data_IF_313012248537
#
_entry.id   IF_313012248537
#
_cell.length_a   1.000
_cell.length_b   1.000
_cell.length_c   1.000
_cell.angle_alpha   90.00
_cell.angle_beta   90.00
_cell.angle_gamma   90.00
#
_symmetry.space_group_name_H-M   'P 1'
#
loop_
_entity.id
_entity.type
_entity.pdbx_description
1 polymer ?
#
# COMPACT_ATOMS: atom_id res chain seq x y z
N UNK A 1 -16.63 61.81 7.04
CA UNK A 1 -16.50 60.48 7.65
C UNK A 1 -15.33 60.51 8.73
N UNK A 2 -15.64 60.14 9.96
CA UNK A 2 -14.81 59.98 11.00
C UNK A 2 -13.24 59.09 10.58
N UNK A 3 -12.44 59.31 11.14
CA UNK A 3 -11.22 59.09 10.37
C UNK A 3 -10.81 57.63 11.04
N UNK A 4 -11.85 57.15 11.80
CA UNK A 4 -11.91 55.81 12.62
C UNK A 4 -12.51 54.77 11.62
N UNK A 5 -13.82 55.27 11.06
CA UNK A 5 -14.02 54.83 9.62
C UNK A 5 -13.83 53.91 9.01
N UNK A 6 -12.79 55.08 8.03
CA UNK A 6 -11.62 54.81 7.32
C UNK A 6 -10.62 53.65 7.77
N UNK A 7 -10.06 53.03 8.84
CA UNK A 7 -9.31 52.67 9.21
C UNK A 7 -9.80 50.86 9.21
N UNK A 8 -11.14 51.14 9.99
CA UNK A 8 -12.06 50.19 10.06
C UNK A 8 -12.48 49.32 8.92
N UNK A 9 -12.91 50.42 7.82
CA UNK A 9 -12.72 49.98 6.39
C UNK A 9 -11.57 49.19 5.70
N UNK A 10 -10.45 49.80 6.14
CA UNK A 10 -9.16 49.65 5.36
C UNK A 10 -8.63 47.95 6.30
N UNK A 11 -8.82 47.93 7.24
CA UNK A 11 -8.68 46.44 8.00
C UNK A 11 -9.72 45.60 7.67
N UNK A 12 -10.90 45.68 7.32
CA UNK A 12 -11.73 44.55 7.01
C UNK A 12 -11.02 44.40 5.66
N UNK A 13 -11.09 45.74 4.76
CA UNK A 13 -9.97 45.09 3.20
C UNK A 13 -8.64 44.31 2.97
N UNK A 14 -7.98 44.54 4.03
CA UNK A 14 -6.77 43.87 4.10
C UNK A 14 -6.92 42.25 5.22
N UNK A 15 -8.40 42.26 5.64
CA UNK A 15 -8.26 40.80 6.01
C UNK A 15 -9.18 40.23 4.36
N UNK A 16 -9.80 41.18 3.91
CA UNK A 16 -10.24 40.19 2.49
C UNK A 16 -9.34 39.97 1.55
N UNK A 17 -8.08 40.49 1.28
CA UNK A 17 -7.11 40.57 0.58
C UNK A 17 -6.30 39.27 1.12
N UNK A 18 -6.28 38.26 2.21
CA UNK A 18 -5.25 37.37 2.37
C UNK A 18 -5.54 36.27 0.80
N UNK A 19 -4.03 36.34 0.21
CA UNK A 19 -4.09 35.47 -0.65
C UNK A 19 -4.51 34.11 -0.51
N UNK A 20 -5.63 33.75 -1.38
CA UNK A 20 -5.78 32.28 -1.32
C UNK A 20 -4.62 31.54 -1.96
N UNK A 21 -4.30 31.08 -0.51
CA UNK A 21 -3.15 29.86 -1.06
C UNK A 21 -3.41 28.66 -1.49
N UNK A 22 -3.29 28.92 -3.28
CA UNK A 22 -4.29 28.00 -4.00
C UNK A 22 -3.24 26.47 -3.56
N UNK A 23 -4.44 25.48 -3.55
CA UNK A 23 -3.65 24.46 -2.68
C UNK A 23 -2.87 23.84 -3.29
N UNK A 24 -2.27 23.12 -2.82
CA UNK A 24 -0.46 22.06 -4.02
C UNK A 24 -1.72 20.91 -4.14
N UNK A 25 -1.38 20.93 -5.61
CA UNK A 25 -2.03 19.53 -5.97
C UNK A 25 -0.90 18.24 -6.41
N UNK A 26 -1.68 16.96 -6.00
CA UNK A 26 -0.74 16.01 -5.73
C UNK A 26 -1.22 14.94 -6.24
N UNK A 27 -0.86 14.45 -7.35
CA UNK A 27 -1.85 12.52 -7.77
C UNK A 27 -1.12 11.17 -6.91
N UNK A 28 -2.03 10.87 -6.25
CA UNK A 28 -1.71 9.40 -6.18
C UNK A 28 -2.08 8.55 -6.45
N UNK A 29 -1.52 7.26 -6.97
CA UNK A 29 -1.77 6.28 -7.79
C UNK A 29 -1.40 4.88 -6.65
N UNK A 30 -2.81 4.56 -6.36
CA UNK A 30 -3.01 3.40 -5.46
C UNK A 30 -2.20 1.47 -5.69
N UNK A 31 -1.99 0.99 -5.25
CA UNK A 31 -0.96 -0.22 -5.83
C UNK A 31 -2.44 -1.14 -6.19
N UNK A 32 -3.30 -1.15 -6.48
CA UNK A 32 -4.61 -1.67 -6.73
C UNK A 32 -5.97 -0.75 -7.27
N UNK A 33 -7.20 -1.40 -7.71
CA UNK A 33 -8.38 -1.03 -7.73
C UNK A 33 -8.90 -0.49 -6.40
N UNK A 34 -10.30 -0.01 -6.10
CA UNK A 34 -10.70 0.36 -5.31
C UNK A 34 -11.12 -0.20 -4.23
N UNK A 35 -10.75 -0.45 -3.29
CA UNK A 35 -11.46 -1.43 -2.15
C UNK A 35 -10.64 -0.80 -0.81
N UNK A 36 -11.17 -1.44 -0.07
CA UNK A 36 -11.05 -1.12 1.95
C UNK A 36 -9.01 -1.16 2.00
N UNK A 37 -8.61 -1.34 1.45
CA UNK A 37 -6.92 -1.47 1.48
C UNK A 37 -6.54 0.39 1.68
N UNK A 38 -7.98 0.68 0.91
CA UNK A 38 -7.29 2.59 0.76
C UNK A 38 -8.19 3.50 1.70
N UNK A 39 -8.88 2.88 2.52
CA UNK A 39 -10.17 3.37 3.10
C UNK A 39 -9.68 4.90 3.79
N UNK A 40 -8.42 4.74 4.68
CA UNK A 40 -7.68 5.74 5.03
C UNK A 40 -7.76 6.93 3.94
N UNK A 41 -7.11 7.03 2.85
CA UNK A 41 -6.77 7.59 1.85
C UNK A 41 -8.23 8.48 1.86
N UNK A 42 -9.29 7.75 0.95
CA UNK A 42 -10.86 8.13 0.89
C UNK A 42 -11.24 9.11 1.78
N UNK A 43 -11.28 8.04 3.37
CA UNK A 43 -11.51 9.02 4.35
C UNK A 43 -11.03 10.77 4.42
N UNK A 44 -9.47 10.69 4.13
CA UNK A 44 -8.79 11.89 4.31
C UNK A 44 -9.28 12.59 3.29
N UNK A 45 -9.68 12.06 2.42
CA UNK A 45 -10.34 13.21 1.17
C UNK A 45 -11.77 13.95 1.73
N UNK A 46 -12.36 12.96 1.72
CA UNK A 46 -14.03 12.92 2.14
C UNK A 46 -14.25 13.54 3.37
N UNK A 47 -13.56 13.74 4.36
CA UNK A 47 -13.44 14.27 5.45
C UNK A 47 -13.00 15.93 5.51
N UNK A 48 -11.85 15.96 4.60
CA UNK A 48 -11.95 17.53 3.88
C UNK A 48 -9.85 17.55 4.73
N UNK A 49 -9.59 16.39 5.08
CA UNK A 49 -8.20 16.75 5.49
C UNK A 49 -7.22 17.07 5.16
N UNK A 50 -7.32 16.34 3.74
CA UNK A 50 -6.40 17.28 2.87
C UNK A 50 -6.47 18.74 2.66
N UNK A 51 -7.65 19.11 2.28
CA UNK A 51 -8.00 20.80 2.14
C UNK A 51 -7.27 21.36 2.87
N UNK A 52 -8.09 20.84 4.16
CA UNK A 52 -7.19 21.69 5.43
C UNK A 52 -5.98 21.54 6.04
N UNK A 53 -5.02 20.64 4.78
CA UNK A 53 -3.37 20.66 4.86
C UNK A 53 -3.38 21.56 3.60
N UNK A 54 -4.03 22.17 2.99
CA UNK A 54 -4.12 23.40 1.71
C UNK A 54 -3.25 22.31 0.29
N UNK A 55 -3.94 21.16 0.39
CA UNK A 55 -3.46 20.02 -0.86
C UNK A 55 -4.80 19.77 -1.75
N UNK A 56 -4.47 19.70 -2.72
CA UNK A 56 -5.69 19.26 -3.84
C UNK A 56 -5.17 17.76 -4.16
N UNK A 57 -5.62 16.59 -3.35
CA UNK A 57 -5.66 15.45 -3.80
C UNK A 57 -6.15 14.45 -4.94
N UNK A 58 -5.36 13.94 -5.94
CA UNK A 58 -6.05 13.47 -6.93
C UNK A 58 -6.02 11.82 -6.68
N UNK A 59 -7.13 11.06 -5.86
CA UNK A 59 -6.53 9.13 -6.17
C UNK A 59 -7.17 8.72 -6.89
N UNK A 60 -5.92 8.01 -7.81
CA UNK A 60 -5.78 7.56 -8.94
C UNK A 60 -5.92 5.58 -8.63
N UNK A 61 -6.63 4.67 -9.17
CA UNK A 61 -6.38 3.68 -9.16
C UNK A 61 -5.63 3.09 -10.48
N UNK A 62 -4.58 1.60 -10.21
CA UNK A 62 -4.17 0.88 -11.47
C UNK A 62 -5.06 0.91 -12.88
N UNK A 63 -4.99 0.67 -13.91
CA UNK A 63 -5.33 0.03 -15.18
C UNK A 63 -4.84 -1.12 -15.01
N UNK A 64 -4.88 -2.31 -16.06
CA UNK A 64 -3.98 -3.13 -16.86
C UNK A 64 -2.61 -2.38 -17.79
N UNK A 65 -3.15 -1.45 -18.41
CA UNK A 65 -2.34 -0.53 -18.79
C UNK A 65 -2.00 0.84 -18.14
N UNK A 66 -1.74 0.86 -16.89
CA UNK A 66 -1.44 1.93 -16.03
C UNK A 66 -0.88 1.60 -14.62
N UNK A 67 0.02 0.07 -14.44
CA UNK A 67 0.08 0.19 -13.17
C UNK A 67 1.18 0.80 -12.73
N UNK A 68 1.45 1.29 -10.97
CA UNK A 68 2.25 1.93 -10.32
C UNK A 68 3.73 2.34 -10.75
N UNK A 69 4.59 0.78 -11.35
CA UNK A 69 5.60 0.96 -12.07
C UNK A 69 5.82 1.28 -13.31
N UNK A 70 4.57 1.30 -14.10
CA UNK A 70 4.73 2.19 -15.71
C UNK A 70 4.56 3.35 -15.55
N UNK A 71 3.97 3.84 -14.72
CA UNK A 71 3.38 5.39 -13.90
C UNK A 71 4.13 6.21 -13.61
N UNK A 72 5.05 5.59 -12.96
CA UNK A 72 6.27 5.97 -12.66
C UNK A 72 7.26 6.40 -13.72
N UNK A 73 7.70 5.74 -14.77
CA UNK A 73 7.94 6.20 -15.91
C UNK A 73 7.66 7.55 -16.35
N UNK A 74 6.73 7.53 -16.26
CA UNK A 74 6.39 8.67 -17.45
C UNK A 74 5.35 10.02 -16.28
N UNK A 75 6.92 10.40 -15.80
CA UNK A 75 6.75 11.53 -14.29
C UNK A 75 5.04 11.89 -13.67
N UNK A 76 4.44 10.83 -13.39
CA UNK A 76 2.90 11.18 -13.38
C UNK A 76 2.42 9.61 -12.87
N UNK A 77 2.26 9.38 -11.65
CA UNK A 77 1.67 10.02 -10.60
C UNK A 77 3.15 11.29 -9.67
N UNK A 78 2.80 11.84 -9.03
CA UNK A 78 3.61 12.48 -7.93
C UNK A 78 3.71 11.20 -7.04
N UNK A 79 3.11 10.47 -6.25
CA UNK A 79 2.93 9.75 -5.63
C UNK A 79 2.34 8.12 -5.69
N UNK A 80 3.22 7.22 -5.61
CA UNK A 80 3.02 5.89 -5.57
C UNK A 80 2.84 4.77 -4.41
N UNK A 81 1.88 3.95 -4.49
CA UNK A 81 2.12 3.20 -3.53
C UNK A 81 2.38 1.86 -4.11
N UNK A 82 3.78 1.54 -2.83
CA UNK A 82 4.65 0.12 -3.62
C UNK A 82 5.00 -0.57 -2.55
N UNK A 83 4.98 -2.01 -2.76
CA UNK A 83 5.78 -2.56 -1.17
C UNK A 83 7.45 -2.07 -0.90
N UNK A 84 7.54 -2.80 0.35
CA UNK A 84 9.01 -1.95 0.73
C UNK A 84 9.85 -2.45 -0.44
N UNK A 85 9.85 -3.90 -0.55
CA UNK A 85 10.65 -4.77 -1.25
C UNK A 85 11.03 -4.01 -2.81
N UNK A 86 9.79 -3.86 -2.96
CA UNK A 86 9.49 -3.35 -4.72
C UNK A 86 10.07 -1.95 -4.86
N UNK A 87 9.77 -1.11 -3.43
CA UNK A 87 10.71 0.35 -3.52
C UNK A 87 11.97 0.27 -3.67
N UNK A 88 12.50 -0.59 -2.78
CA UNK A 88 13.94 -1.17 -2.50
C UNK A 88 15.01 -1.54 -3.80
N UNK A 89 13.71 -2.37 -4.58
CA UNK A 89 14.45 -3.13 -5.26
C UNK A 89 14.52 -1.61 -6.96
N UNK A 90 13.53 -0.77 -6.82
CA UNK A 90 13.78 0.37 -7.75
C UNK A 90 14.68 1.21 -7.11
N UNK A 91 15.05 1.54 -5.52
CA UNK A 91 16.56 2.21 -5.46
C UNK A 91 17.47 1.78 -5.91
N UNK A 92 18.08 0.14 -5.68
CA UNK A 92 18.93 -0.06 -6.21
C UNK A 92 19.07 -0.67 -7.51
N UNK A 93 17.74 0.12 -8.53
CA UNK A 93 18.09 -0.12 -9.59
C UNK A 93 18.47 1.60 -10.09
N UNK A 94 19.02 2.34 -9.12
CA UNK A 94 18.79 3.99 -9.42
C UNK A 94 17.79 4.94 -9.62
N UNK A 95 16.77 4.28 -9.45
CA UNK A 95 15.69 5.24 -9.26
C UNK A 95 15.57 5.47 -7.78
N UNK A 96 15.89 6.93 -7.60
CA UNK A 96 15.63 7.17 -6.04
C UNK A 96 14.20 7.74 -5.73
N UNK A 97 13.86 6.79 -4.57
CA UNK A 97 12.62 6.95 -4.19
C UNK A 97 12.80 7.40 -2.47
N UNK A 98 11.54 7.78 -1.83
CA UNK A 98 11.42 8.48 -0.66
C UNK A 98 10.54 7.73 0.08
N UNK A 99 9.95 7.00 1.31
CA UNK A 99 8.90 6.99 1.49
C UNK A 99 8.41 7.77 2.57
N UNK A 100 7.30 8.38 2.25
CA UNK A 100 6.30 9.44 2.97
C UNK A 100 5.62 9.24 3.86
N UNK A 101 5.17 7.42 4.07
CA UNK A 101 3.52 6.92 4.73
C UNK A 101 4.14 5.78 4.33
N UNK A 102 3.68 4.95 5.59
CA UNK A 102 3.54 3.26 5.55
C UNK A 102 2.55 3.26 6.47
N UNK A 103 1.76 2.74 5.43
CA UNK A 103 0.44 1.94 6.20
C UNK A 103 0.43 0.77 6.68
N UNK A 104 0.69 -0.15 6.38
CA UNK A 104 1.33 -1.45 7.04
C UNK A 104 2.67 -1.36 7.48
N UNK A 105 2.18 -2.18 8.99
CA UNK A 105 3.20 -2.61 10.07
C UNK A 105 3.90 -3.73 10.06
N UNK A 106 3.04 -4.85 9.41
CA UNK A 106 3.41 -6.29 9.39
C UNK A 106 2.93 -6.66 7.93
N UNK A 107 3.47 -7.84 7.47
CA UNK A 107 2.93 -8.95 6.74
C UNK A 107 1.88 -8.85 6.19
N UNK A 108 1.09 -9.24 5.31
CA UNK A 108 -0.30 -10.21 4.95
C UNK A 108 0.30 -10.79 4.32
N UNK A 109 1.31 -11.34 3.81
CA UNK A 109 1.61 -12.15 2.43
C UNK A 109 0.91 -13.61 3.17
N UNK A 110 0.86 -14.19 2.16
CA UNK A 110 0.56 -15.52 2.53
C UNK A 110 0.75 -16.58 0.88
N UNK A 111 1.58 -17.81 1.23
CA UNK A 111 1.49 -18.82 0.14
C UNK A 111 0.16 -19.99 0.73
N UNK A 112 -0.65 -20.06 -0.30
CA UNK A 112 -1.84 -20.90 -0.14
C UNK A 112 -1.95 -21.63 -1.42
N UNK A 113 -1.49 -23.08 -1.22
CA UNK A 113 -1.35 -24.57 -1.76
C UNK A 113 -2.65 -25.01 -1.68
N UNK A 114 -2.73 -25.97 -3.07
CA UNK A 114 -4.12 -26.78 -3.37
C UNK A 114 -4.30 -28.32 -2.17
N UNK A 115 -5.37 -28.36 -1.60
CA UNK A 115 -5.64 -29.62 -0.63
C UNK A 115 -4.53 -29.97 0.07
N UNK A 116 -3.96 -31.26 -0.04
CA UNK A 116 -3.30 -31.48 0.89
C UNK A 116 -1.56 -31.49 0.42
N UNK A 117 -1.32 -30.27 -0.55
CA UNK A 117 0.05 -29.67 -0.92
C UNK A 117 0.38 -29.02 0.03
N UNK A 118 1.39 -29.12 1.09
CA UNK A 118 2.23 -28.36 1.98
C UNK A 118 3.11 -27.48 1.21
N UNK A 119 3.25 -25.96 0.90
CA UNK A 119 3.63 -25.04 0.51
C UNK A 119 4.98 -25.35 -0.11
N UNK A 120 5.81 -25.66 1.40
CA UNK A 120 7.35 -26.17 2.15
C UNK A 120 7.57 -27.39 1.30
N UNK A 121 6.51 -28.53 0.97
CA UNK A 121 7.41 -29.65 -0.40
C UNK A 121 6.79 -29.48 -1.33
N UNK A 122 6.31 -28.56 -2.03
CA UNK A 122 6.42 -28.47 -3.54
C UNK A 122 7.32 -28.19 -4.20
N UNK A 123 7.26 -29.08 -5.01
CA UNK A 123 8.67 -29.33 -6.02
C UNK A 123 7.93 -29.15 -7.45
N UNK A 124 8.21 -28.35 -8.51
CA UNK A 124 7.57 -28.24 -9.93
C UNK A 124 6.87 -27.71 -9.94
N UNK A 125 6.20 -27.68 -8.71
CA UNK A 125 4.78 -27.13 -8.74
C UNK A 125 4.48 -25.49 -9.19
N UNK A 126 3.42 -25.63 -10.05
CA UNK A 126 3.12 -24.17 -10.27
C UNK A 126 2.68 -22.80 -9.47
N UNK A 127 3.49 -22.27 -9.29
CA UNK A 127 2.74 -21.10 -7.70
C UNK A 127 2.96 -19.85 -9.01
N UNK A 128 1.71 -19.14 -8.67
CA UNK A 128 1.04 -17.46 -8.94
C UNK A 128 1.89 -16.86 -8.51
N UNK A 129 2.29 -15.49 -9.15
CA UNK A 129 2.48 -14.53 -8.40
C UNK A 129 1.76 -13.19 -9.12
N UNK A 130 1.48 -12.00 -8.54
CA UNK A 130 1.15 -10.94 -9.31
C UNK A 130 1.77 -10.15 -10.23
N UNK A 131 1.40 -9.75 -11.42
CA UNK A 131 2.62 -9.29 -12.26
C UNK A 131 2.91 -7.52 -11.94
N UNK A 132 1.39 -6.69 -11.10
CA UNK A 132 1.99 -6.04 -10.69
C UNK A 132 2.84 -5.50 -9.27
N UNK A 133 3.17 -6.46 -8.74
CA UNK A 133 4.19 -6.66 -7.72
C UNK A 133 5.38 -8.19 -7.94
N UNK A 134 6.43 -7.97 -7.94
CA UNK A 134 7.40 -9.10 -8.05
C UNK A 134 6.81 -9.96 -6.93
N UNK A 135 6.58 -9.84 -5.68
CA UNK A 135 6.50 -10.63 -4.45
C UNK A 135 7.59 -11.55 -4.37
N UNK A 136 8.58 -10.71 -3.87
CA UNK A 136 9.58 -10.98 -3.38
C UNK A 136 9.56 -11.80 -2.45
N UNK A 137 8.90 -12.39 -1.65
CA UNK A 137 9.06 -13.40 -0.22
C UNK A 137 8.55 -14.65 -1.50
N UNK A 138 7.75 -14.86 -2.06
CA UNK A 138 7.75 -16.46 -2.93
C UNK A 138 9.15 -17.11 -3.46
N UNK A 139 10.12 -16.00 -4.05
CA UNK A 139 11.53 -16.24 -4.54
C UNK A 139 12.29 -16.65 -3.17
N UNK A 140 11.98 -15.56 -2.56
CA UNK A 140 13.14 -15.94 -0.80
C UNK A 140 12.78 -17.24 -0.27
N UNK A 141 11.69 -17.24 -0.20
CA UNK A 141 11.00 -18.82 0.64
C UNK A 141 11.25 -19.71 -0.67
N UNK A 142 11.59 -19.87 -2.07
CA UNK A 142 11.64 -20.50 -2.91
C UNK A 142 13.59 -21.09 -2.43
N UNK A 143 13.77 -19.86 -2.94
CA UNK A 143 15.71 -19.90 -2.56
C UNK A 143 15.95 -20.67 -0.99
N UNK A 144 15.65 -19.88 -0.06
CA UNK A 144 15.64 -20.06 1.01
C UNK A 144 15.44 -21.78 1.79
N UNK A 145 14.39 -22.15 1.07
CA UNK A 145 13.81 -23.57 1.39
C UNK A 145 14.47 -24.78 0.20
N UNK A 146 14.98 -24.29 -0.75
CA UNK A 146 15.63 -25.26 -2.27
C UNK A 146 14.18 -25.48 -2.75
N UNK A 147 13.43 -25.00 -2.90
CA UNK A 147 12.09 -25.38 -3.38
C UNK A 147 12.37 -25.00 -4.86
N UNK A 148 11.67 -25.75 -5.95
CA UNK A 148 11.62 -25.64 -7.57
C UNK A 148 10.06 -24.64 -7.49
N UNK A 149 10.24 -23.66 -7.71
CA UNK A 149 8.75 -23.44 -7.79
C UNK A 149 8.96 -22.98 -9.63
N UNK A 150 7.63 -23.39 -10.38
CA UNK A 150 7.17 -23.39 -11.51
C UNK A 150 6.48 -21.72 -11.49
N UNK A 151 7.00 -20.53 -11.83
CA UNK A 151 6.41 -19.58 -11.48
C UNK A 151 5.55 -18.88 -12.46
N UNK A 152 4.36 -18.43 -12.02
CA UNK A 152 3.79 -17.97 -13.32
C UNK A 152 2.60 -16.94 -12.84
N UNK A 153 3.38 -15.65 -13.84
CA UNK A 153 3.13 -14.04 -13.64
C UNK A 153 1.86 -14.02 -14.36
N UNK A 154 0.63 -13.65 -13.53
CA UNK A 154 -0.29 -13.25 -13.86
C UNK A 154 -1.33 -12.07 -13.21
N UNK A 155 -2.40 -11.10 -13.95
CA UNK A 155 -2.72 -9.76 -13.07
C UNK A 155 -4.15 -10.47 -12.44
N UNK A 156 -4.58 -11.94 -12.80
CA UNK A 156 -5.55 -12.48 -11.81
C UNK A 156 -5.68 -14.56 -11.31
N UNK A 157 -5.82 -14.36 -10.49
CA UNK A 157 -5.15 -16.01 -10.10
C UNK A 157 -6.04 -16.49 -9.42
N UNK A 158 -7.23 -16.21 -8.78
CA UNK A 158 -7.87 -17.05 -7.82
C UNK A 158 -8.86 -17.86 -9.11
N UNK A 159 -9.48 -17.27 -9.81
CA UNK A 159 -10.33 -18.17 -10.52
C UNK A 159 -8.92 -19.55 -11.39
N UNK A 160 -7.79 -19.26 -11.41
CA UNK A 160 -6.64 -20.08 -11.84
C UNK A 160 -6.40 -20.97 -10.72
N UNK A 161 -6.69 -20.59 -9.89
CA UNK A 161 -6.64 -21.52 -8.35
C UNK A 161 -7.39 -22.38 -7.83
N UNK A 162 -8.97 -22.06 -7.93
CA UNK A 162 -10.07 -22.58 -8.09
C UNK A 162 -10.47 -23.49 -9.25
N UNK A 163 -10.40 -23.85 -10.31
CA UNK A 163 -9.84 -24.33 -11.28
C UNK A 163 -9.21 -25.73 -11.26
N UNK A 164 -7.88 -25.43 -10.88
CA UNK A 164 -6.83 -26.53 -10.44
C UNK A 164 -5.64 -25.95 -11.67
N UNK A 165 -5.77 -24.96 -12.99
CA UNK A 165 -4.81 -24.71 -13.79
C UNK A 165 -3.30 -24.00 -12.81
N UNK A 166 -3.53 -23.51 -11.62
CA UNK A 166 -2.20 -23.81 -10.80
C UNK A 166 -2.37 -24.25 -9.41
N UNK A 167 -1.27 -25.10 -8.83
CA UNK A 167 -1.31 -25.33 -7.58
C UNK A 167 -1.14 -24.82 -6.22
N UNK A 168 -0.39 -23.39 -6.55
CA UNK A 168 -0.29 -22.38 -5.40
C UNK A 168 -0.52 -21.28 -5.81
N UNK A 169 -0.70 -20.18 -4.72
CA UNK A 169 -0.80 -18.76 -5.24
C UNK A 169 -0.44 -17.94 -3.96
N UNK A 170 0.49 -17.21 -4.40
CA UNK A 170 0.77 -15.81 -3.55
C UNK A 170 -0.41 -15.10 -3.29
N UNK A 171 -0.74 -14.94 -2.12
CA UNK A 171 -1.88 -14.06 -1.24
C UNK A 171 -1.89 -12.89 -0.26
N UNK A 172 -2.94 -11.93 0.21
CA UNK A 172 -2.71 -11.35 1.04
C UNK A 172 -4.10 -11.67 1.62
N UNK A 173 -3.94 -11.37 3.44
CA UNK A 173 -4.73 -11.89 4.18
C UNK A 173 -6.02 -11.42 4.13
N UNK A 174 -6.05 -10.15 3.99
CA UNK A 174 -7.00 -9.12 3.57
C UNK A 174 -7.85 -8.79 2.32
N UNK A 175 -7.06 -9.76 1.25
CA UNK A 175 -7.67 -9.80 -0.31
C UNK A 175 -7.77 -11.20 -0.88
N UNK A 176 -7.42 -11.80 -1.70
CA UNK A 176 -7.28 -12.93 -2.06
C UNK A 176 -7.32 -13.94 -1.16
N UNK A 177 -6.97 -13.97 -0.23
CA UNK A 177 -7.66 -14.89 1.00
C UNK A 177 -9.21 -14.73 1.78
N UNK A 178 -9.43 -14.08 1.63
CA UNK A 178 -10.80 -13.72 1.82
C UNK A 178 -11.64 -14.21 0.30
N UNK A 179 -11.63 -13.73 -0.69
CA UNK A 179 -11.98 -13.98 -1.89
C UNK A 179 -12.04 -15.49 -1.69
N UNK A 180 -10.53 -16.27 -1.72
CA UNK A 180 -10.73 -18.24 -1.59
C UNK A 180 -11.64 -18.47 -0.48
N UNK A 181 -11.87 -17.70 0.35
CA UNK A 181 -12.96 -18.12 1.61
C UNK A 181 -14.24 -18.20 1.15
N UNK A 182 -14.80 -16.94 0.55
CA UNK A 182 -16.04 -16.53 -0.18
C UNK A 182 -16.31 -17.23 -1.07
N UNK A 183 -15.63 -17.50 -2.36
CA UNK A 183 -15.58 -18.88 -3.23
C UNK A 183 -16.03 -20.52 -2.64
N UNK A 184 -15.98 -20.31 -0.82
CA UNK A 184 -16.28 -21.89 0.02
C UNK A 184 -14.76 -22.52 -0.37
N UNK A 185 -13.72 -22.01 -0.50
CA UNK A 185 -12.41 -23.03 -0.86
C UNK A 185 -12.40 -23.49 0.96
N UNK A 186 -12.03 -24.65 1.34
CA UNK A 186 -12.01 -25.00 2.30
C UNK A 186 -10.17 -25.20 2.68
N UNK A 187 -9.98 -24.26 3.42
CA UNK A 187 -8.55 -24.20 3.73
C UNK A 187 -8.18 -24.87 5.26
N UNK A 188 -7.06 -25.96 5.41
CA UNK A 188 -6.52 -26.58 6.27
C UNK A 188 -5.61 -25.54 6.80
N UNK A 189 -4.63 -25.00 7.86
CA UNK A 189 -3.45 -24.77 8.73
C UNK A 189 -1.95 -25.05 7.38
N UNK A 190 -2.26 -26.15 7.16
CA UNK A 190 -1.12 -27.24 6.58
C UNK A 190 -0.85 -26.40 4.88
N UNK A 191 -2.10 -26.04 4.26
CA UNK A 191 -2.49 -25.45 3.03
C UNK A 191 -1.67 -23.96 3.31
N UNK A 192 -2.17 -23.07 4.26
CA UNK A 192 -1.54 -21.65 4.26
C UNK A 192 0.10 -21.29 4.90
N UNK A 193 1.00 -21.16 4.54
CA UNK A 193 2.16 -20.54 4.42
C UNK A 193 2.00 -19.12 5.32
N UNK A 194 2.16 -18.73 6.23
CA UNK A 194 1.90 -17.22 6.63
C UNK A 194 3.41 -17.28 7.44
N UNK A 195 3.80 -15.79 5.77
CA UNK A 195 5.29 -15.45 5.95
C UNK A 195 5.48 -14.91 7.07
N UNK A 196 4.89 -13.95 8.00
CA UNK A 196 4.74 -13.32 8.90
C UNK A 196 5.19 -13.93 10.18
N UNK A 197 4.76 -15.04 10.37
CA UNK A 197 4.64 -15.89 11.58
C UNK A 197 5.93 -17.27 11.29
N UNK A 198 6.68 -17.25 9.95
CA UNK A 198 8.26 -17.89 9.36
C UNK A 198 9.03 -16.97 9.48
N UNK A 199 9.29 -16.05 10.28
CA UNK A 199 10.55 -14.48 10.10
C UNK A 199 10.38 -14.04 8.92
N UNK A 200 9.60 -13.94 8.71
CA UNK A 200 9.49 -13.16 7.33
C UNK A 200 8.33 -12.03 7.50
N UNK A 201 8.04 -11.36 8.73
CA UNK A 201 7.11 -10.09 9.13
C UNK A 201 7.87 -8.90 8.56
N UNK A 202 7.60 -8.49 7.40
CA UNK A 202 8.40 -7.05 7.27
C UNK A 202 6.86 -6.48 6.71
N UNK A 203 7.35 -5.15 6.83
CA UNK A 203 6.60 -3.95 6.38
C UNK A 203 6.34 -3.92 4.76
N UNK A 204 5.02 -3.87 4.75
CA UNK A 204 4.63 -3.91 2.85
C UNK A 204 4.21 -2.82 2.16
N UNK A 205 3.01 -2.31 2.33
CA UNK A 205 2.68 -1.34 1.39
C UNK A 205 2.79 0.06 2.08
N UNK A 206 3.46 0.79 1.49
CA UNK A 206 3.65 2.61 1.50
C UNK A 206 3.30 3.22 -0.05
N UNK A 207 3.66 4.65 0.76
CA UNK A 207 3.29 5.58 -0.17
C UNK A 207 5.09 6.28 -0.44
N UNK A 208 5.69 6.46 -1.72
CA UNK A 208 6.79 6.38 -2.09
C UNK A 208 6.59 8.09 -3.37
N UNK A 209 7.36 8.58 -3.19
CA UNK A 209 7.58 9.66 -4.21
C UNK A 209 8.95 9.82 -4.87
N UNK A 210 9.90 10.63 -5.92
CA UNK A 210 10.46 10.43 -6.47
C UNK A 210 11.75 11.85 -5.33
N UNK A 211 12.94 10.91 -5.15
CA UNK A 211 13.72 12.26 -4.71
C UNK A 211 13.87 13.78 -4.65
N UNK A 212 13.68 13.37 -5.83
CA UNK A 212 14.22 14.79 -6.77
C UNK A 212 12.19 15.79 -6.34
N UNK A 213 11.31 14.96 -6.44
CA UNK A 213 9.85 15.34 -5.96
C UNK A 213 10.03 16.41 -4.85
N UNK A 214 10.29 14.95 -3.58
CA UNK A 214 10.33 15.78 -2.14
C UNK A 214 10.89 16.43 -2.08
N UNK A 215 12.14 16.75 -2.88
CA UNK A 215 13.09 18.15 -2.38
C UNK A 215 12.26 19.72 -2.87
N UNK A 216 11.59 19.72 -4.12
CA UNK A 216 11.08 20.61 -4.16
C UNK A 216 9.54 20.85 -3.14
N UNK A 217 9.13 19.37 -3.05
CA UNK A 217 7.71 19.53 -2.06
C UNK A 217 7.66 19.26 -0.76
N UNK A 218 8.62 18.90 0.05
CA UNK A 218 9.03 18.62 1.17
C UNK A 218 7.55 18.72 2.39
N UNK A 219 7.47 20.03 2.03
CA UNK A 219 6.52 20.61 3.08
C UNK A 219 4.70 19.68 2.45
N UNK A 220 4.78 19.39 1.30
CA UNK A 220 3.24 19.46 0.34
C UNK A 220 3.07 17.33 0.92
N UNK A 221 4.59 16.82 1.36
CA UNK A 221 4.64 15.44 1.29
C UNK A 221 4.61 14.90 3.20
N UNK A 222 5.00 16.18 4.29
CA UNK A 222 4.36 16.02 5.44
C UNK A 222 3.21 16.23 5.77
N UNK A 223 2.50 16.78 4.98
CA UNK A 223 0.99 17.65 5.19
C UNK A 223 0.18 16.10 4.65
N UNK A 224 0.74 16.08 3.46
CA UNK A 224 -0.09 15.08 2.87
C UNK A 224 0.41 13.11 4.17
N UNK A 225 1.51 13.33 4.64
CA UNK A 225 0.96 11.97 5.55
C UNK A 225 0.55 12.22 6.59
N UNK A 226 0.31 13.60 7.39
CA UNK A 226 -0.22 13.82 8.64
C UNK A 226 -1.70 14.47 8.35
N UNK A 227 -2.27 14.17 7.25
CA UNK A 227 -3.30 14.06 6.57
C UNK A 227 -4.14 13.22 6.34
N UNK A 228 -3.35 11.53 6.06
CA UNK A 228 -3.61 10.36 5.72
C UNK A 228 -4.00 9.54 6.87
N UNK A 229 -2.72 10.00 8.01
CA UNK A 229 -2.84 9.58 9.49
C UNK A 229 -4.29 9.53 9.95
N UNK A 230 -5.15 10.88 10.11
CA UNK A 230 -5.77 11.30 10.18
C UNK A 230 -6.97 10.75 9.95
N UNK A 231 -7.21 10.20 8.44
CA UNK A 231 -8.09 9.58 7.59
C UNK A 231 -8.19 8.01 8.61
N UNK A 232 -6.84 7.43 8.47
CA UNK A 232 -6.84 6.32 9.28
C UNK A 232 -7.09 6.33 10.51
N UNK A 233 -7.39 7.24 11.58
CA UNK A 233 -7.58 7.25 12.61
C UNK A 233 -9.00 7.64 12.84
N UNK A 234 -9.51 8.10 12.03
CA UNK A 234 -10.99 8.25 11.56
C UNK A 234 -11.90 7.20 11.49
N UNK A 235 -11.24 5.88 10.34
CA UNK A 235 -11.76 5.18 9.76
C UNK A 235 -11.63 3.91 11.32
N UNK A 236 -10.52 3.85 11.59
CA UNK A 236 -10.52 2.85 12.93
C UNK A 236 -11.54 3.20 14.47
N UNK A 237 -12.06 4.70 13.97
CA UNK A 237 -12.81 4.95 15.25
C UNK A 237 -14.20 4.79 14.66
N UNK A 238 -14.08 4.89 13.07
CA UNK A 238 -15.84 4.67 12.26
C UNK A 238 -15.85 3.60 11.36
N UNK A 239 -15.57 2.67 11.81
CA UNK A 239 -15.53 1.58 10.33
C UNK A 239 -16.38 1.37 9.52
N UNK A 240 -17.92 1.48 10.25
CA UNK A 240 -18.77 1.63 9.32
C UNK A 240 -19.36 2.15 8.79
N UNK A 241 -19.31 3.79 8.68
CA UNK A 241 -18.91 5.32 8.15
C UNK A 241 -18.33 4.99 7.09
N UNK A 242 -16.76 4.50 7.46
CA UNK A 242 -15.77 4.24 6.47
C UNK A 242 -16.27 3.50 5.11
N UNK A 243 -16.86 2.33 5.41
CA UNK A 243 -17.60 1.29 4.43
C UNK A 243 -18.24 1.83 3.49
N UNK A 244 -19.50 3.04 4.08
CA UNK A 244 -20.23 3.57 3.12
C UNK A 244 -19.06 4.36 1.94
N UNK A 245 -17.88 4.97 3.00
CA UNK A 245 -17.17 6.12 1.99
C UNK A 245 -16.39 5.00 0.98
N UNK A 246 -16.22 3.78 1.53
CA UNK A 246 -14.90 2.70 0.60
C UNK A 246 -15.85 2.47 -0.79
N UNK A 247 -17.34 1.91 -0.14
CA UNK A 247 -18.28 1.95 -1.67
C UNK A 247 -18.89 2.79 -2.08
N UNK A 248 -18.25 4.04 -2.13
CA UNK A 248 -18.93 5.04 -3.29
C UNK A 248 -17.63 4.78 -4.19
N UNK A 249 -16.13 4.53 -3.77
CA UNK A 249 -15.21 4.64 -4.39
C UNK A 249 -14.89 2.99 -5.76
N UNK A 250 -15.81 1.92 -4.56
CA UNK A 250 -15.77 0.88 -5.50
C UNK A 250 -16.65 0.79 -6.70
N UNK A 251 -17.58 1.97 -6.43
CA UNK A 251 -18.61 1.70 -7.45
C UNK A 251 -18.56 2.76 -8.41
N UNK A 252 -17.63 3.68 -8.29
CA UNK A 252 -16.99 4.65 -9.14
C UNK A 252 -15.87 4.22 -9.70
N UNK A 253 -15.43 3.21 -9.48
CA UNK A 253 -14.03 1.95 -10.45
C UNK A 253 -14.41 1.07 -10.56
N UNK A 254 -15.87 0.47 -10.68
CA UNK A 254 -16.41 -0.69 -11.01
C UNK A 254 -15.79 -1.48 -10.64
N UNK A 255 -15.12 -1.80 -9.67
CA UNK A 255 -14.04 -2.92 -8.71
C UNK A 255 -15.52 -3.77 -8.97
N UNK A 256 -15.16 -4.75 -9.09
CA UNK A 256 -15.94 -6.43 -8.68
C UNK A 256 -15.51 -6.77 -7.43
N UNK A 257 -16.48 -5.98 -6.26
CA UNK A 257 -16.31 -6.60 -5.18
C UNK A 257 -18.07 -6.82 -4.23
N UNK A 258 -17.70 -7.18 -2.96
CA UNK A 258 -19.07 -6.47 -2.06
C UNK A 258 -18.69 -6.35 -0.95
N UNK A 259 -20.01 -5.59 -0.11
CA UNK A 259 -19.82 -4.93 0.98
C UNK A 259 -19.26 -6.05 2.36
N UNK A 260 -19.65 -7.22 1.79
CA UNK A 260 -18.77 -8.16 2.68
C UNK A 260 -17.58 -8.26 2.83
N UNK A 261 -17.20 -8.78 2.05
CA UNK A 261 -16.01 -8.86 1.18
C UNK A 261 -14.66 -7.34 2.22
N UNK A 262 -15.90 -6.31 1.81
CA UNK A 262 -14.78 -5.21 1.89
C UNK A 262 -15.08 -5.13 4.00
N UNK A 263 -15.86 -4.86 4.39
CA UNK A 263 -15.74 -4.86 6.11
C UNK A 263 -14.97 -6.05 6.00
N UNK A 264 -14.32 -7.18 5.96
CA UNK A 264 -13.96 -8.14 6.20
C UNK A 264 -12.18 -7.90 5.83
N UNK A 265 -12.00 -7.55 4.62
CA UNK A 265 -10.68 -6.69 4.14
C UNK A 265 -10.21 -5.00 5.09
N UNK A 266 -11.46 -4.52 5.41
CA UNK A 266 -11.27 -3.39 6.73
C UNK A 266 -10.42 -3.79 7.84
N UNK A 267 -11.50 -4.62 8.32
CA UNK A 267 -11.12 -5.18 9.55
C UNK A 267 -9.49 -5.40 10.11
N UNK A 268 -8.91 -6.64 8.74
CA UNK A 268 -7.80 -7.15 8.70
C UNK A 268 -6.65 -6.24 8.41
N UNK A 269 -7.23 -5.02 7.53
CA UNK A 269 -6.14 -3.74 7.41
C UNK A 269 -5.96 -3.68 8.58
N UNK A 270 -6.60 -2.95 9.07
CA UNK A 270 -7.01 -2.40 10.65
C UNK A 270 -6.11 -2.83 11.25
N UNK A 271 -5.93 -4.23 11.38
CA UNK A 271 -5.28 -5.25 12.28
C UNK A 271 -3.42 -4.88 11.43
N UNK A 272 -3.72 -5.23 10.38
CA UNK A 272 -2.31 -5.25 10.17
C UNK A 272 -1.39 -3.87 9.97
N UNK A 273 -2.04 -2.91 10.40
CA UNK A 273 -1.58 -1.04 10.98
C UNK A 273 -1.19 -1.39 12.41
N UNK A 274 -1.30 -2.04 12.83
CA UNK A 274 -0.93 -2.13 14.59
C UNK A 274 0.53 -2.72 14.55
N UNK A 275 1.51 -1.76 15.34
CA UNK A 275 3.07 -2.44 15.32
C UNK A 275 3.09 -3.12 16.72
N UNK A 276 3.71 -4.94 16.29
CA UNK A 276 3.65 -5.66 17.03
C UNK A 276 4.09 -5.55 18.53
N UNK A 277 5.06 -4.90 18.69
CA UNK A 277 5.45 -3.90 20.06
C UNK A 277 4.99 -3.12 20.43
N UNK A 278 4.72 -1.81 20.31
CA UNK A 278 4.28 -0.38 20.49
C UNK A 278 2.97 -0.91 20.63
N UNK A 279 2.37 -1.80 20.11
CA UNK A 279 1.23 -1.83 19.84
C UNK A 279 0.24 -0.40 19.13
N UNK A 280 0.81 0.20 18.59
CA UNK A 280 0.12 1.56 17.64
C UNK A 280 0.35 2.04 16.86
N UNK A 281 -0.55 2.16 15.69
CA UNK A 281 -0.36 3.00 14.11
C UNK A 281 0.45 3.61 13.93
N UNK A 282 1.54 3.52 13.93
CA UNK A 282 2.90 4.43 13.96
C UNK A 282 2.99 4.84 12.17
N UNK A 283 2.43 4.05 11.21
CA UNK A 283 2.42 4.70 9.88
C UNK A 283 4.21 5.05 9.35
N UNK A 284 5.13 4.26 9.79
CA UNK A 284 6.73 4.66 9.68
C UNK A 284 7.13 3.62 9.12
N UNK A 285 7.84 3.68 8.18
CA UNK A 285 8.95 2.92 7.81
C UNK A 285 10.20 2.59 9.29
N UNK A 286 10.38 1.59 9.22
CA UNK A 286 11.14 0.93 10.69
C UNK A 286 12.45 0.61 10.19
N UNK A 287 13.69 0.88 10.79
CA UNK A 287 15.08 0.54 10.16
C UNK A 287 15.12 -1.01 10.04
N UNK A 288 14.95 -1.66 11.75
CA UNK A 288 14.91 -3.33 11.18
C UNK A 288 14.62 -3.79 10.42
N UNK A 289 13.33 -3.38 9.92
CA UNK A 289 12.87 -3.65 8.90
C UNK A 289 13.28 -3.62 7.35
N UNK A 290 13.72 -2.46 7.19
CA UNK A 290 14.20 -2.15 5.85
C UNK A 290 15.80 -2.90 6.04
N UNK A 291 16.64 -2.83 7.16
CA UNK A 291 17.59 -3.90 7.17
C UNK A 291 17.81 -5.25 6.92
N UNK A 292 16.47 -5.96 7.43
CA UNK A 292 15.96 -7.35 7.38
C UNK A 292 15.42 -7.57 5.91
N UNK A 293 14.71 -6.55 5.16
CA UNK A 293 14.57 -7.14 3.83
C UNK A 293 15.75 -6.79 2.96
N UNK A 294 16.28 -6.24 2.95
CA UNK A 294 17.95 -5.59 2.56
C UNK A 294 18.34 -6.85 2.12
N UNK A 295 18.93 -7.47 3.71
CA UNK A 295 19.50 -8.48 3.71
C UNK A 295 19.28 -9.86 3.12
N UNK A 296 17.61 -10.06 3.21
CA UNK A 296 16.99 -10.85 2.57
C UNK A 296 16.92 -11.04 0.94
N UNK A 297 16.81 -9.99 0.47
CA UNK A 297 16.83 -10.25 -0.56
C UNK A 297 18.52 -10.25 -1.18
N UNK A 298 19.25 -9.61 -0.37
CA UNK A 298 21.04 -9.82 -1.03
C UNK A 298 21.33 -10.94 -1.07
N UNK A 299 20.81 -12.26 0.02
CA UNK A 299 21.53 -13.23 0.51
C UNK A 299 20.30 -14.19 -0.97
N UNK A 300 19.64 -13.70 -1.16
CA UNK A 300 18.42 -14.41 -2.65
C UNK A 300 19.00 -13.72 -3.70
N UNK A 301 19.98 -12.98 -3.84
CA UNK A 301 20.57 -12.26 -5.33
C UNK A 301 19.64 -11.79 -5.73
N UNK A 302 18.61 -11.29 -4.83
CA UNK A 302 17.39 -10.02 -5.54
C UNK A 302 17.23 -8.57 -6.02
N UNK A 303 18.50 -8.20 -5.22
CA UNK A 303 19.09 -7.08 -5.36
C UNK A 303 20.67 -6.68 -5.71
N UNK A 304 20.90 -5.92 -6.53
CA UNK A 304 22.09 -5.29 -7.21
C UNK A 304 22.94 -5.02 -6.63
N UNK A 305 22.23 -4.07 -5.40
CA UNK A 305 23.19 -3.87 -4.08
C UNK A 305 22.52 -3.51 -2.64
N UNK A 306 23.07 -3.28 -2.21
CA UNK A 306 22.68 -2.91 -0.39
C UNK A 306 21.60 -1.30 -0.83
N UNK A 307 20.65 -1.59 0.11
CA UNK A 307 19.54 -0.19 -0.34
C UNK A 307 19.58 0.17 1.72
N UNK A 308 20.04 1.62 2.15
CA UNK A 308 20.11 1.68 3.56
C UNK A 308 18.67 2.43 3.83
N UNK A 309 18.38 2.46 5.25
CA UNK A 309 17.12 3.23 5.61
C UNK A 309 17.78 4.72 5.50
N UNK A 310 18.44 4.92 5.20
CA UNK A 310 18.65 6.49 4.87
C UNK A 310 17.90 7.01 3.31
N UNK A 311 18.14 5.70 2.47
CA UNK A 311 18.27 5.93 1.19
C UNK A 311 16.64 5.73 0.90
N UNK A 312 15.88 5.51 1.78
CA UNK A 312 14.27 4.92 1.44
C UNK A 312 13.63 6.64 2.48
N UNK A 313 14.21 7.00 3.70
CA UNK A 313 13.78 8.42 4.62
C UNK A 313 13.86 9.09 3.96
N UNK A 314 13.67 10.43 4.62
CA UNK A 314 14.27 11.60 5.28
C UNK A 314 13.84 12.00 6.73
N UNK A 315 14.88 13.17 7.11
CA UNK A 315 15.00 13.51 8.44
C UNK A 315 13.40 14.25 8.66
#
# INVERSE_FOLDING_TARGET
>A
MPSTLRLILLAVMLLLCSPKVQAEKMVLMTSWTAQAQFAGYYAAYEKGYYKEAGLDIEIKHPTLATTPLITLQREQPDAIMLSLMSAMDLIAQDIPLVNIFQDSMNSSNLLISRWDNNPLKMNGQKVAIFNSDPNYLAYILSKKERLNYDIIRCTSHINLFLSGAIDATMATSFNEYLELLQAGFKMGNDVIYRFSQHGYNIQEQGVYVKRSYYADHAKACKQFAVATRKGWEWVAAHPEEALEIVMKYVRSDHAATNLTLQRRMLQEVLRLQIDADSKKREFRVRRDMVEKACRLMLECNLLRRAVTFEELTVP
#
